data_IF_304618012976
#
_entry.id   IF_304618012976
#
_cell.length_a   1.000
_cell.length_b   1.000
_cell.length_c   1.000
_cell.angle_alpha   90.00
_cell.angle_beta   90.00
_cell.angle_gamma   90.00
#
_symmetry.space_group_name_H-M   'P 1'
#
loop_
_entity.id
_entity.type
_entity.pdbx_description
1 polymer ?
#
# COMPACT_ATOMS: atom_id res chain seq x y z
N UNK A 1 15.34 -16.43 -27.89
CA UNK A 1 13.80 -16.59 -28.17
C UNK A 1 13.79 -17.15 -29.16
N UNK A 2 14.37 -18.19 -29.48
CA UNK A 2 15.07 -18.70 -30.57
C UNK A 2 14.70 -20.27 -30.94
N UNK A 3 13.26 -20.44 -31.18
CA UNK A 3 12.76 -21.92 -30.34
C UNK A 3 11.27 -21.67 -31.12
N UNK A 4 10.28 -20.80 -30.98
CA UNK A 4 8.87 -21.06 -30.95
C UNK A 4 8.81 -20.89 -32.65
N UNK A 5 8.80 -22.14 -32.85
CA UNK A 5 8.15 -22.68 -34.20
C UNK A 5 6.39 -22.24 -34.33
N UNK A 6 6.47 -21.10 -35.08
CA UNK A 6 4.85 -21.19 -35.99
C UNK A 6 3.85 -21.54 -35.54
N UNK A 7 2.87 -21.41 -34.33
CA UNK A 7 2.24 -22.25 -33.65
C UNK A 7 1.36 -20.90 -32.47
N UNK A 8 0.43 -19.93 -32.78
CA UNK A 8 -0.34 -19.12 -32.05
C UNK A 8 0.07 -17.99 -31.93
N UNK A 9 -0.97 -16.87 -31.59
CA UNK A 9 -0.67 -15.52 -31.61
C UNK A 9 -0.63 -15.31 -30.37
N UNK A 10 0.83 -15.69 -29.57
CA UNK A 10 1.29 -15.68 -28.06
C UNK A 10 1.82 -13.96 -27.93
N UNK A 11 1.22 -13.70 -26.85
CA UNK A 11 1.20 -12.35 -26.65
C UNK A 11 2.28 -12.35 -25.06
N UNK A 12 3.75 -11.65 -25.15
CA UNK A 12 4.61 -12.16 -23.46
C UNK A 12 4.07 -10.15 -23.11
N UNK A 13 3.78 -10.37 -21.75
CA UNK A 13 3.56 -9.47 -20.62
C UNK A 13 4.35 -9.64 -19.25
N UNK A 14 5.35 -8.37 -19.05
CA UNK A 14 6.28 -8.02 -18.49
C UNK A 14 6.33 -7.55 -17.23
N UNK A 15 6.38 -7.34 -16.14
CA UNK A 15 5.91 -6.17 -15.35
C UNK A 15 7.39 -6.15 -14.27
N UNK A 16 7.86 -4.97 -14.26
CA UNK A 16 9.02 -4.76 -13.45
C UNK A 16 9.70 -3.52 -12.59
N UNK A 17 9.16 -3.44 -11.40
CA UNK A 17 9.77 -1.94 -10.66
C UNK A 17 11.41 -1.77 -10.85
N UNK A 18 11.81 -2.12 -11.61
CA UNK A 18 13.72 -1.64 -11.95
C UNK A 18 13.84 -2.29 -13.13
N UNK A 19 13.54 -1.08 -13.96
CA UNK A 19 13.82 -1.53 -15.85
C UNK A 19 15.12 -1.58 -15.96
N UNK A 20 15.76 -1.10 -15.41
CA UNK A 20 17.64 -0.40 -14.69
C UNK A 20 18.30 -1.69 -14.68
N UNK A 21 17.50 -2.43 -14.05
CA UNK A 21 18.65 -4.08 -14.25
C UNK A 21 18.39 -5.07 -15.34
N UNK A 22 17.30 -4.58 -16.15
CA UNK A 22 17.07 -5.75 -17.00
C UNK A 22 18.26 -5.75 -18.07
N UNK A 23 18.73 -6.66 -18.50
CA UNK A 23 19.78 -6.96 -19.90
C UNK A 23 19.23 -6.44 -21.07
N UNK A 24 20.05 -5.31 -21.66
CA UNK A 24 19.46 -5.14 -23.29
C UNK A 24 19.17 -5.70 -24.04
N UNK A 25 19.78 -7.06 -23.92
CA UNK A 25 19.48 -8.38 -25.05
C UNK A 25 17.96 -8.74 -24.82
N UNK A 26 17.36 -8.23 -24.15
CA UNK A 26 15.89 -8.87 -23.46
C UNK A 26 14.87 -7.41 -24.56
N UNK A 27 15.69 -6.27 -24.49
CA UNK A 27 15.04 -5.34 -25.07
C UNK A 27 15.10 -4.49 -26.53
N UNK A 28 15.53 -5.57 -27.27
CA UNK A 28 15.85 -5.18 -28.79
C UNK A 28 14.83 -5.92 -29.44
N UNK A 29 14.66 -5.08 -30.75
CA UNK A 29 13.13 -5.48 -31.34
C UNK A 29 13.13 -6.93 -31.25
N UNK A 30 11.59 -7.22 -31.39
CA UNK A 30 11.46 -8.73 -31.59
C UNK A 30 11.23 -9.61 -30.31
N UNK A 31 11.59 -8.63 -28.92
CA UNK A 31 11.41 -9.32 -27.29
C UNK A 31 10.47 -8.50 -26.91
N UNK A 32 11.12 -7.79 -25.53
CA UNK A 32 10.33 -7.12 -25.36
C UNK A 32 10.49 -6.04 -25.51
N UNK A 33 10.22 -4.73 -26.88
CA UNK A 33 10.58 -4.27 -27.46
C UNK A 33 9.79 -2.88 -26.89
N UNK A 34 8.60 -3.17 -26.61
CA UNK A 34 7.76 -2.64 -25.78
C UNK A 34 7.38 -1.93 -24.01
N UNK A 35 7.89 -0.92 -23.67
CA UNK A 35 7.95 -0.33 -22.47
C UNK A 35 6.74 0.50 -22.22
N UNK A 36 5.61 0.21 -21.38
CA UNK A 36 4.84 0.92 -20.66
C UNK A 36 4.95 1.33 -19.26
N UNK A 37 5.13 2.73 -18.70
CA UNK A 37 5.53 2.92 -17.77
C UNK A 37 4.44 2.93 -16.64
N UNK A 38 3.87 2.73 -15.77
CA UNK A 38 2.60 3.31 -14.60
C UNK A 38 3.32 3.81 -13.58
N UNK A 39 3.32 5.38 -13.78
CA UNK A 39 2.87 6.11 -12.46
C UNK A 39 2.59 6.44 -11.41
N UNK A 40 2.45 6.98 -10.51
CA UNK A 40 1.73 7.89 -9.82
C UNK A 40 0.09 8.07 -10.08
N UNK A 41 -0.88 8.38 -9.67
CA UNK A 41 -2.35 9.13 -10.64
C UNK A 41 -1.70 10.92 -10.26
N UNK A 42 -2.13 11.30 -11.72
CA UNK A 42 -1.81 12.64 -11.75
C UNK A 42 -3.48 13.63 -11.14
N UNK A 43 -4.45 12.38 -11.17
CA UNK A 43 -5.89 13.39 -11.15
C UNK A 43 -6.95 12.62 -10.28
N UNK A 44 -7.32 12.94 -9.69
CA UNK A 44 -8.53 12.49 -8.62
C UNK A 44 -8.93 11.63 -9.00
N UNK A 45 -9.99 12.16 -10.41
CA UNK A 45 -10.68 11.49 -10.94
C UNK A 45 -10.27 9.43 -11.39
N UNK A 46 -8.99 9.39 -12.10
CA UNK A 46 -8.52 7.98 -11.62
C UNK A 46 -8.19 7.49 -10.28
N UNK A 47 -7.68 8.08 -8.93
CA UNK A 47 -8.00 7.36 -8.04
C UNK A 47 -9.12 7.21 -7.25
N UNK A 48 -10.23 8.05 -7.64
CA UNK A 48 -11.74 7.80 -7.85
C UNK A 48 -12.04 6.39 -8.20
N UNK A 49 -11.76 6.64 -9.31
CA UNK A 49 -11.99 4.60 -9.77
C UNK A 49 -11.38 3.74 -9.43
N UNK A 50 -10.24 3.89 -8.72
CA UNK A 50 -9.46 2.82 -8.18
C UNK A 50 -9.87 2.82 -6.91
N UNK A 51 -10.58 3.48 -6.00
CA UNK A 51 -11.20 3.45 -5.35
C UNK A 51 -12.53 2.58 -5.38
N UNK A 52 -13.25 3.35 -6.37
CA UNK A 52 -14.59 2.13 -6.55
C UNK A 52 -13.85 1.02 -7.45
N UNK A 53 -13.31 0.40 -8.03
CA UNK A 53 -12.90 -0.78 -7.96
C UNK A 53 -12.37 -1.43 -6.94
N UNK A 54 -11.81 -0.85 -5.84
CA UNK A 54 -11.37 -1.80 -4.62
C UNK A 54 -12.39 -2.09 -3.79
N UNK A 55 -13.57 -0.55 -3.42
CA UNK A 55 -14.46 -0.99 -2.94
C UNK A 55 -15.84 -1.81 -3.22
N UNK A 56 -15.99 -2.51 -4.63
CA UNK A 56 -16.15 -3.10 -5.22
C UNK A 56 -17.06 -4.39 -4.67
N UNK A 57 -16.60 -4.81 -3.73
CA UNK A 57 -17.24 -5.96 -3.10
C UNK A 57 -17.28 -5.47 -1.32
N UNK A 58 -17.25 -4.37 -1.14
CA UNK A 58 -17.36 -4.01 0.41
C UNK A 58 -18.89 -3.61 0.22
N UNK A 59 -19.51 -4.08 1.80
CA UNK A 59 -20.73 -3.15 2.13
C UNK A 59 -20.75 -1.92 2.70
N UNK A 60 -20.92 -0.55 2.28
CA UNK A 60 -21.00 0.56 2.17
C UNK A 60 -22.24 1.27 3.09
N UNK A 61 -21.56 1.96 3.97
CA UNK A 61 -22.94 2.35 4.60
C UNK A 61 -23.26 3.51 3.98
N UNK A 62 -24.54 3.72 3.83
CA UNK A 62 -25.26 4.67 3.06
C UNK A 62 -24.51 6.08 3.32
N UNK A 63 -24.04 6.42 4.25
CA UNK A 63 -23.24 8.05 4.50
C UNK A 63 -22.15 7.95 4.11
N UNK A 64 -21.31 6.78 3.41
CA UNK A 64 -19.93 6.88 2.91
C UNK A 64 -20.41 7.36 1.28
N UNK A 65 -19.78 8.95 1.20
CA UNK A 65 -19.33 9.68 -0.15
C UNK A 65 -17.75 8.92 -0.74
N UNK A 66 -17.71 8.39 -1.91
CA UNK A 66 -16.63 7.73 -2.36
C UNK A 66 -15.63 9.02 -2.94
N UNK A 67 -16.42 10.48 -3.55
CA UNK A 67 -16.42 11.47 -4.30
C UNK A 67 -15.52 12.66 -3.13
N UNK A 68 -15.95 12.30 -1.68
CA UNK A 68 -15.31 13.15 -0.58
C UNK A 68 -14.15 12.26 -0.03
N UNK A 69 -14.09 11.14 0.22
CA UNK A 69 -13.03 10.62 0.63
C UNK A 69 -12.05 10.57 -0.05
N UNK A 70 -11.43 10.48 -1.44
CA UNK A 70 -10.22 10.47 -2.62
C UNK A 70 -10.24 12.19 -1.84
N UNK A 71 -10.94 13.14 -1.57
CA UNK A 71 -10.09 14.01 -1.54
C UNK A 71 -9.39 14.58 -0.34
N UNK A 72 -9.05 13.16 1.10
CA UNK A 72 -8.84 13.31 2.34
C UNK A 72 -7.47 12.45 2.10
N UNK A 73 -7.53 11.79 0.75
CA UNK A 73 -6.51 11.41 0.58
C UNK A 73 -5.24 11.61 0.06
N UNK A 74 -4.02 11.60 0.28
CA UNK A 74 -2.84 12.11 -0.29
C UNK A 74 -3.22 12.48 -1.68
N UNK A 75 -2.46 13.80 -2.62
CA UNK A 75 -2.27 13.83 -3.60
C UNK A 75 -1.50 12.85 -4.20
N UNK A 76 -0.39 12.36 -4.18
CA UNK A 76 0.39 11.32 -4.49
C UNK A 76 0.10 10.30 -3.79
N UNK A 77 -0.05 9.13 -4.57
CA UNK A 77 -0.33 7.81 -3.90
C UNK A 77 -0.86 6.62 -5.41
N UNK A 78 -0.39 5.32 -4.83
CA UNK A 78 -0.25 4.38 -6.14
C UNK A 78 -1.70 3.71 -5.78
N UNK A 79 -2.03 2.86 -6.87
CA UNK A 79 -3.62 2.16 -6.20
C UNK A 79 -2.84 0.92 -4.92
N UNK A 80 -1.33 0.42 -5.18
CA UNK A 80 -1.26 -0.14 -3.56
C UNK A 80 -1.35 0.62 -2.93
N UNK A 81 -1.47 1.66 -2.10
CA UNK A 81 -1.68 2.75 -1.26
C UNK A 81 -3.40 2.76 -0.80
N UNK A 82 -3.79 2.77 -2.28
CA UNK A 82 -5.15 3.46 -2.11
C UNK A 82 -6.01 2.13 -1.81
N UNK A 83 -5.27 0.95 -1.92
CA UNK A 83 -6.15 -0.50 -1.22
C UNK A 83 -6.08 -0.56 -0.17
N UNK A 84 -4.17 -0.38 0.45
CA UNK A 84 -3.90 -0.89 2.21
C UNK A 84 -4.83 0.66 2.64
N UNK A 85 -5.04 1.32 2.52
CA UNK A 85 -5.90 2.40 3.48
C UNK A 85 -7.85 1.71 3.47
N UNK A 86 -8.22 0.86 1.92
CA UNK A 86 -9.51 0.29 1.83
C UNK A 86 -9.22 -0.62 2.63
N UNK A 87 -8.30 -1.60 3.20
CA UNK A 87 -8.24 -2.91 4.03
C UNK A 87 -7.98 -2.56 5.60
N UNK A 88 -7.11 -1.59 5.58
CA UNK A 88 -7.10 -1.22 6.74
C UNK A 88 -8.80 -0.49 7.42
N UNK A 89 -9.50 0.26 6.74
CA UNK A 89 -10.65 0.48 7.08
C UNK A 89 -11.70 -0.60 6.89
N UNK A 90 -11.62 -1.65 6.18
CA UNK A 90 -12.40 -3.24 6.35
C UNK A 90 -12.19 -3.87 7.76
N UNK A 91 -10.80 -4.09 8.20
CA UNK A 91 -10.53 -4.41 9.40
C UNK A 91 -10.86 -3.62 10.37
N UNK A 92 -10.90 -2.61 10.61
CA UNK A 92 -11.40 -1.67 11.41
C UNK A 92 -13.07 -1.99 11.40
N UNK A 93 -13.51 -1.86 10.70
CA UNK A 93 -15.29 -2.27 10.44
C UNK A 93 -15.17 -3.62 11.32
N UNK A 94 -14.28 -4.72 10.87
CA UNK A 94 -14.51 -6.12 11.19
C UNK A 94 -14.15 -5.86 12.90
N UNK A 95 -13.12 -5.09 13.26
CA UNK A 95 -13.05 -5.20 14.77
C UNK A 95 -13.94 -4.55 15.71
N UNK A 96 -14.78 -3.50 14.94
CA UNK A 96 -15.85 -2.97 16.00
C UNK A 96 -16.59 -4.06 16.09
N UNK A 97 -17.59 -4.53 14.71
CA UNK A 97 -18.59 -5.20 15.01
C UNK A 97 -18.35 -6.21 16.04
N UNK A 98 -17.01 -7.09 16.10
CA UNK A 98 -16.51 -7.77 16.94
C UNK A 98 -17.00 -7.10 18.20
N UNK A 99 -16.43 -6.16 18.82
CA UNK A 99 -16.74 -5.45 19.77
C UNK A 99 -17.97 -5.07 20.55
N UNK A 100 -18.80 -4.54 19.18
CA UNK A 100 -20.18 -3.93 19.47
C UNK A 100 -21.39 -4.71 19.51
N UNK A 101 -21.35 -6.01 18.54
CA UNK A 101 -22.37 -6.70 18.09
C UNK A 101 -21.63 -7.83 17.10
N UNK A 102 -21.52 -8.93 17.75
CA UNK A 102 -20.96 -10.28 17.36
C UNK A 102 -21.35 -10.94 16.65
N UNK A 103 -23.12 -10.71 16.63
CA UNK A 103 -24.10 -11.68 15.98
C UNK A 103 -24.41 -11.16 14.70
N UNK A 104 -24.01 -10.45 14.19
CA UNK A 104 -24.21 -9.66 12.70
C UNK A 104 -23.20 -10.30 11.84
N UNK A 105 -24.11 -10.93 10.66
CA UNK A 105 -23.33 -11.79 9.57
C UNK A 105 -22.32 -10.70 8.94
N UNK A 106 -23.40 -9.34 8.73
CA UNK A 106 -22.23 -8.75 7.32
C UNK A 106 -21.72 -7.88 7.93
N UNK A 107 -20.37 -7.24 7.40
CA UNK A 107 -19.38 -6.07 7.41
C UNK A 107 -19.53 -5.14 6.82
N UNK A 108 -20.79 -3.92 7.54
CA UNK A 108 -20.61 -2.49 7.04
C UNK A 108 -19.36 -2.10 7.74
N UNK A 109 -18.87 -1.20 6.50
CA UNK A 109 -18.24 -0.25 6.39
C UNK A 109 -18.60 1.38 6.73
N UNK A 110 -18.55 2.36 7.50
CA UNK A 110 -18.87 3.58 7.67
C UNK A 110 -17.29 4.36 6.97
N UNK A 111 -17.73 5.72 7.24
CA UNK A 111 -16.90 6.62 6.87
C UNK A 111 -15.73 6.92 7.82
N UNK A 112 -16.03 6.95 8.85
CA UNK A 112 -14.81 6.63 10.41
C UNK A 112 -14.24 5.89 10.20
N UNK A 113 -14.40 4.70 9.74
CA UNK A 113 -13.34 3.70 9.47
C UNK A 113 -11.98 3.92 8.09
N UNK A 114 -12.93 4.71 7.17
CA UNK A 114 -11.44 4.98 6.46
C UNK A 114 -10.67 5.71 6.67
N UNK A 115 -11.27 7.21 7.23
CA UNK A 115 -10.83 8.07 8.12
C UNK A 115 -9.78 8.13 8.92
N UNK A 116 -9.97 7.10 9.80
CA UNK A 116 -9.19 6.51 10.63
C UNK A 116 -8.02 5.37 10.17
N UNK A 117 -8.13 4.90 8.94
CA UNK A 117 -7.62 4.22 8.48
C UNK A 117 -6.47 4.99 7.79
N UNK A 118 -6.76 6.09 6.82
CA UNK A 118 -5.89 7.03 6.61
C UNK A 118 -4.67 7.01 7.05
N UNK A 119 -3.47 7.83 6.55
CA UNK A 119 -2.61 7.93 7.42
C UNK A 119 -2.25 9.56 7.46
N UNK A 120 -2.11 9.71 8.45
CA UNK A 120 -1.86 11.35 9.16
C UNK A 120 -1.00 12.30 7.64
N UNK A 121 -2.08 12.97 7.21
CA UNK A 121 -1.55 13.89 6.25
C UNK A 121 -0.11 14.50 6.92
N UNK A 122 1.57 14.14 7.11
CA UNK A 122 2.37 14.61 6.80
C UNK A 122 2.48 16.20 5.42
N UNK A 123 2.49 16.97 6.60
CA UNK A 123 2.34 17.92 6.10
C UNK A 123 4.02 18.12 5.14
N UNK A 124 4.04 19.04 4.20
CA UNK A 124 5.77 19.31 3.97
C UNK A 124 6.35 19.68 4.70
N UNK A 125 7.21 20.08 5.47
CA UNK A 125 8.44 20.78 6.26
C UNK A 125 8.03 21.03 7.72
N UNK A 126 8.15 19.87 8.57
CA UNK A 126 9.07 20.33 9.71
C UNK A 126 9.98 19.77 10.02
N UNK A 127 11.21 20.11 10.07
CA UNK A 127 12.98 19.74 9.91
C UNK A 127 12.79 20.34 12.01
N UNK A 128 12.23 18.71 12.74
CA UNK A 128 12.87 18.47 13.70
C UNK A 128 13.22 17.10 13.83
N UNK A 129 14.39 16.97 13.53
CA UNK A 129 15.51 16.50 14.14
C UNK A 129 15.54 16.18 15.72
N UNK A 130 15.08 15.50 16.75
CA UNK A 130 15.43 15.68 18.10
C UNK A 130 13.95 14.44 18.81
N UNK A 131 13.87 13.06 18.87
CA UNK A 131 14.01 11.96 20.10
C UNK A 131 14.19 11.01 19.14
N UNK A 132 14.98 9.86 18.70
CA UNK A 132 15.04 8.55 18.93
C UNK A 132 16.35 8.50 19.21
N UNK A 133 17.37 8.57 20.35
CA UNK A 133 17.96 7.84 21.24
C UNK A 133 18.00 8.12 21.84
N UNK A 134 17.49 6.78 22.63
CA UNK A 134 17.81 6.32 24.14
C UNK A 134 17.12 5.36 24.96
N UNK A 135 17.22 3.79 23.65
CA UNK A 135 16.69 3.11 25.01
C UNK A 135 16.73 1.83 24.27
N UNK A 136 18.01 1.08 24.02
CA UNK A 136 18.47 0.24 23.95
C UNK A 136 20.14 -0.49 23.70
N UNK A 137 20.37 -0.11 24.93
CA UNK A 137 21.96 -0.76 25.31
C UNK A 137 21.70 -1.55 26.37
N UNK A 138 21.90 -2.76 26.23
CA UNK A 138 22.07 -3.95 26.73
C UNK A 138 22.77 -3.52 28.60
N UNK A 139 21.28 -4.61 29.44
CA UNK A 139 21.80 -5.58 30.22
C UNK A 139 23.06 -6.64 29.92
N UNK A 140 24.23 -6.01 30.64
CA UNK A 140 25.61 -6.57 30.88
C UNK A 140 26.29 -6.60 32.18
N UNK A 141 26.21 -7.91 33.07
CA UNK A 141 26.75 -8.66 33.54
C UNK A 141 27.65 -7.83 34.32
N UNK A 142 27.15 -8.46 35.82
CA UNK A 142 28.16 -7.84 36.75
C UNK A 142 29.32 -9.35 36.70
N UNK A 143 30.52 -8.79 36.83
CA UNK A 143 31.98 -9.93 37.35
C UNK A 143 32.46 -9.31 38.69
N UNK A 144 32.62 -10.43 39.81
CA UNK A 144 33.10 -9.62 40.94
C UNK A 144 34.67 -10.18 41.26
N UNK A 145 35.26 -8.76 41.47
CA UNK A 145 36.95 -8.92 41.54
C UNK A 145 36.88 -9.83 42.69
N UNK A 146 38.20 -10.67 42.53
CA UNK A 146 38.64 -11.70 43.60
C UNK A 146 39.93 -10.84 43.85
N UNK A 147 39.94 -10.80 44.69
CA UNK A 147 41.86 -10.56 45.47
C UNK A 147 42.06 -11.39 46.28
N UNK A 148 43.26 -12.10 45.64
CA UNK A 148 44.33 -12.79 46.81
C UNK A 148 45.50 -11.81 46.47
N UNK A 149 45.91 -11.81 47.96
CA UNK A 149 47.51 -11.48 48.87
C UNK A 149 48.13 -10.62 48.03
#
# INVERSE_FOLDING_TARGET
>A
MDGVHASKDVFILGATNRLDLLDPAILRPGRLDKSLCVGLYEDRISQLGVLKAVVRKFHLSPDVSLESLVHHFPSQMSGADIYAICSKAWTRAIRRIITTAPETETVTVNMEDFLGACPPTSGPEDTTDSTFSDNLASSSTVVPEIQVS
#
